data_IF_639562169797
#
_entry.id   IF_639562169797
#
_cell.length_a   1.000
_cell.length_b   1.000
_cell.length_c   1.000
_cell.angle_alpha   90.00
_cell.angle_beta   90.00
_cell.angle_gamma   90.00
#
_symmetry.space_group_name_H-M   'P 1'
#
loop_
_entity.id
_entity.type
_entity.pdbx_description
1 polymer ?
#
# COMPACT_ATOMS: atom_id res chain seq x y z
N UNK A 1 4.14 22.63 1.80
CA UNK A 1 3.27 22.54 1.20
C UNK A 1 2.56 21.16 2.01
N UNK A 2 3.04 20.48 2.24
CA UNK A 2 2.53 18.99 2.86
C UNK A 2 1.63 19.13 3.76
N UNK A 3 1.78 20.50 4.87
CA UNK A 3 1.10 20.93 5.49
C UNK A 3 -0.55 21.58 5.20
N UNK A 4 -0.82 21.81 4.08
CA UNK A 4 -1.52 22.25 3.67
C UNK A 4 -2.42 21.33 3.20
N UNK A 5 -1.60 20.40 2.38
CA UNK A 5 -2.40 18.94 1.89
C UNK A 5 -3.35 18.07 2.85
N UNK A 6 -2.63 17.92 4.30
CA UNK A 6 -2.61 17.28 5.41
C UNK A 6 -4.42 18.49 5.79
N UNK A 7 -4.27 19.19 5.73
CA UNK A 7 -5.25 20.26 6.30
C UNK A 7 -6.52 19.84 5.35
N UNK A 8 -6.40 19.66 3.67
CA UNK A 8 -7.68 19.27 3.26
C UNK A 8 -8.09 17.71 3.28
N UNK A 9 -6.87 16.66 3.35
CA UNK A 9 -7.46 15.70 3.81
C UNK A 9 -7.65 14.97 5.35
N UNK A 10 -7.99 15.12 6.09
CA UNK A 10 -8.30 15.66 7.42
C UNK A 10 -9.53 14.49 7.24
N UNK A 11 -10.47 14.59 6.79
CA UNK A 11 -11.73 13.48 7.39
C UNK A 11 -11.30 12.53 6.33
N UNK A 12 -10.48 12.61 5.21
CA UNK A 12 -10.36 10.69 4.54
C UNK A 12 -8.75 10.19 5.19
N UNK A 13 -7.91 11.24 5.92
CA UNK A 13 -7.25 10.55 6.92
C UNK A 13 -8.28 9.56 8.25
N UNK A 14 -9.22 10.57 8.64
CA UNK A 14 -9.87 9.80 9.93
C UNK A 14 -11.05 8.41 9.23
N UNK A 15 -11.33 8.51 8.56
CA UNK A 15 -11.89 7.43 7.19
C UNK A 15 -11.15 6.28 7.20
N UNK A 16 -9.95 6.73 6.88
CA UNK A 16 -8.91 5.50 6.47
C UNK A 16 -8.68 4.52 7.99
N UNK A 17 -8.14 5.59 9.35
CA UNK A 17 -7.86 5.00 10.46
C UNK A 17 -8.83 4.16 10.61
N UNK A 18 -10.47 4.67 10.83
CA UNK A 18 -11.37 3.70 10.88
C UNK A 18 -11.43 2.40 10.01
N UNK A 19 -11.23 2.41 9.00
CA UNK A 19 -11.39 1.20 8.09
C UNK A 19 -10.45 0.63 8.22
N UNK A 20 -8.87 1.26 8.83
CA UNK A 20 -7.88 -0.16 9.25
C UNK A 20 -8.13 -0.36 10.69
N UNK A 21 -8.92 0.28 11.21
CA UNK A 21 -8.93 -0.39 12.51
C UNK A 21 -9.99 -2.00 12.45
N UNK A 22 -10.49 -2.23 11.38
CA UNK A 22 -11.38 -3.53 10.98
C UNK A 22 -10.37 -4.44 10.44
N UNK A 23 -9.55 -4.22 9.74
CA UNK A 23 -8.32 -4.84 8.79
C UNK A 23 -7.19 -5.05 9.58
N UNK A 24 -6.84 -4.55 10.30
CA UNK A 24 -4.89 -4.86 11.45
C UNK A 24 -5.19 -6.13 11.95
N UNK A 25 -6.45 -6.79 12.79
CA UNK A 25 -6.24 -8.06 13.01
C UNK A 25 -6.60 -9.27 12.00
N UNK A 26 -6.80 -9.14 10.60
CA UNK A 26 -7.27 -10.12 9.35
C UNK A 26 -6.08 -10.69 9.11
N UNK A 27 -6.13 -11.77 9.36
CA UNK A 27 -5.08 -13.17 8.32
C UNK A 27 -4.83 -12.78 6.65
N UNK A 28 -3.93 -13.17 6.10
CA UNK A 28 -3.58 -13.30 4.59
C UNK A 28 -5.01 -13.71 3.85
N UNK A 29 -5.39 -14.95 4.36
CA UNK A 29 -7.05 -15.43 3.37
C UNK A 29 -7.81 -14.63 3.44
N UNK A 30 -7.92 -13.59 4.44
CA UNK A 30 -9.50 -12.76 4.65
C UNK A 30 -8.84 -11.76 3.43
N UNK A 31 -7.97 -11.57 3.03
CA UNK A 31 -7.55 -10.38 1.62
C UNK A 31 -7.55 -10.98 0.43
N UNK A 32 -7.72 -12.75 0.52
CA UNK A 32 -7.99 -13.42 -0.93
C UNK A 32 -6.26 -13.62 -0.96
N UNK A 33 -5.60 -14.01 -0.44
CA UNK A 33 -4.00 -14.29 -0.64
C UNK A 33 -4.52 -16.21 -0.72
N UNK A 34 -4.59 -16.40 -1.84
CA UNK A 34 -3.98 -18.19 -2.08
C UNK A 34 -3.05 -18.75 -1.07
N UNK A 35 -3.30 -19.95 -0.51
CA UNK A 35 -2.06 -20.73 0.43
C UNK A 35 -1.15 -21.01 -0.41
N UNK A 36 -1.24 -20.83 -1.89
CA UNK A 36 0.40 -21.00 -2.53
C UNK A 36 0.97 -19.76 -2.43
N UNK A 37 0.58 -18.84 -2.14
CA UNK A 37 1.15 -17.20 -2.11
C UNK A 37 1.10 -17.00 -0.97
N UNK A 38 0.80 -17.50 0.37
CA UNK A 38 0.73 -17.30 2.03
C UNK A 38 2.12 -17.60 1.99
N UNK A 39 2.70 -16.37 3.32
CA UNK A 39 3.66 -16.55 3.88
C UNK A 39 3.69 -17.06 5.04
N UNK A 40 5.14 -17.61 5.92
CA UNK A 40 5.41 -17.91 7.00
C UNK A 40 5.64 -16.96 7.87
N UNK A 41 6.65 -15.85 7.00
CA UNK A 41 7.06 -14.62 7.30
C UNK A 41 6.21 -12.96 7.16
N UNK A 42 5.01 -13.60 6.98
CA UNK A 42 4.30 -13.01 6.77
C UNK A 42 3.72 -11.44 6.09
N UNK A 43 5.11 -11.67 4.83
CA UNK A 43 5.05 -10.58 3.90
C UNK A 43 6.16 -9.64 4.47
N UNK A 44 7.05 -9.75 5.72
CA UNK A 44 7.89 -8.83 6.57
C UNK A 44 8.34 -7.99 5.32
N UNK A 45 9.61 -8.76 4.69
CA UNK A 45 10.65 -7.93 4.20
C UNK A 45 9.39 -6.66 3.06
N UNK A 46 8.33 -6.63 2.62
CA UNK A 46 7.67 -5.51 1.74
C UNK A 46 7.09 -4.72 3.20
N UNK A 47 6.90 -5.08 3.99
CA UNK A 47 6.34 -4.61 5.22
C UNK A 47 7.13 -3.48 5.24
N UNK A 48 8.59 -3.96 5.77
CA UNK A 48 9.25 -2.99 6.53
C UNK A 48 9.74 -1.78 5.48
N UNK A 49 9.93 -2.53 3.94
CA UNK A 49 9.91 -1.31 3.02
C UNK A 49 8.70 -0.40 3.21
N UNK A 50 8.00 -0.69 2.76
CA UNK A 50 6.73 0.19 3.08
C UNK A 50 6.38 1.29 3.96
N UNK A 51 7.06 0.38 5.38
CA UNK A 51 6.81 1.56 6.57
C UNK A 51 7.96 2.54 6.14
N UNK A 52 9.05 2.37 5.49
CA UNK A 52 10.21 3.73 5.04
C UNK A 52 9.62 4.75 4.68
N UNK A 53 8.43 4.91 3.86
CA UNK A 53 7.74 5.61 3.30
C UNK A 53 7.63 6.91 4.33
N UNK A 54 7.08 6.69 5.30
CA UNK A 54 6.84 7.99 6.69
C UNK A 54 8.81 8.70 6.99
N UNK A 55 9.97 8.29 6.75
CA UNK A 55 10.68 8.79 6.50
C UNK A 55 11.18 9.58 5.18
N UNK A 56 10.45 9.45 4.05
CA UNK A 56 10.48 9.82 2.72
C UNK A 56 9.81 11.61 2.63
N UNK A 57 10.38 12.37 2.29
CA UNK A 57 10.65 13.62 2.14
C UNK A 57 9.75 14.28 0.16
N UNK A 58 11.09 13.21 -0.57
CA UNK A 58 10.65 13.51 -1.88
C UNK A 58 10.16 12.56 -2.74
N UNK A 59 9.21 13.23 -3.65
CA UNK A 59 8.09 12.11 -4.51
C UNK A 59 9.16 11.03 -5.39
N UNK A 60 10.30 11.49 -5.49
CA UNK A 60 11.12 10.18 -6.49
C UNK A 60 10.91 9.42 -5.35
N UNK A 61 11.74 9.28 -4.27
CA UNK A 61 12.19 8.19 -3.26
C UNK A 61 10.61 7.78 -2.43
N UNK A 62 9.97 8.28 -2.83
CA UNK A 62 8.38 7.71 -2.18
C UNK A 62 8.11 6.96 -3.19
N UNK A 63 7.76 7.14 -4.67
CA UNK A 63 7.62 6.01 -5.93
C UNK A 63 9.06 4.93 -5.97
N UNK A 64 10.82 5.54 -5.32
CA UNK A 64 11.52 4.31 -5.03
C UNK A 64 10.92 2.93 -4.17
N UNK A 65 10.08 3.95 -3.07
CA UNK A 65 9.88 3.25 -2.10
C UNK A 65 8.49 2.22 -2.32
N UNK A 66 7.79 2.21 -3.58
CA UNK A 66 6.27 1.63 -3.77
C UNK A 66 7.03 1.06 -4.68
N UNK A 67 8.04 0.76 -5.64
CA UNK A 67 8.79 -0.11 -6.20
C UNK A 67 9.39 -1.32 -5.86
N UNK A 68 10.23 -0.48 -4.51
CA UNK A 68 11.07 -2.03 -3.66
C UNK A 68 10.28 -2.30 -3.02
N UNK A 69 9.01 -2.36 -2.40
CA UNK A 69 7.96 -2.77 -1.78
C UNK A 69 7.30 -3.96 -3.07
N UNK A 70 6.65 -3.38 -4.35
CA UNK A 70 6.96 -4.51 -5.20
C UNK A 70 7.86 -5.78 -5.35
N UNK A 71 8.91 -4.87 -6.06
CA UNK A 71 9.76 -6.02 -5.72
C UNK A 71 10.24 -7.10 -4.82
N UNK A 72 9.84 -7.04 -3.23
CA UNK A 72 9.62 -7.81 -2.61
C UNK A 72 9.09 -8.53 -2.25
N UNK A 73 7.70 -8.39 -2.84
CA UNK A 73 6.08 -9.01 -3.01
C UNK A 73 6.77 -10.30 -3.90
N UNK A 74 7.19 -9.39 -5.66
CA UNK A 74 7.43 -10.22 -6.35
C UNK A 74 8.77 -11.38 -5.88
N UNK A 75 9.70 -11.32 -5.08
CA UNK A 75 10.77 -12.10 -4.80
C UNK A 75 10.28 -13.08 -3.70
N UNK A 76 9.10 -14.25 -4.62
CA UNK A 76 8.85 -15.07 -3.64
C UNK A 76 9.44 -15.94 -3.81
N UNK A 77 10.77 -16.65 -3.27
CA UNK A 77 11.08 -17.62 -3.21
C UNK A 77 10.54 -19.31 -3.36
N UNK A 78 9.19 -19.26 -3.00
CA UNK A 78 8.62 -20.37 -2.44
C UNK A 78 7.86 -21.53 -4.01
N UNK A 79 7.70 -20.12 -4.87
CA UNK A 79 6.72 -20.77 -6.15
C UNK A 79 7.62 -20.06 -7.86
N UNK A 80 8.21 -21.17 -8.15
CA UNK A 80 9.06 -21.01 -9.25
C UNK A 80 7.57 -20.10 -10.47
N UNK A 81 6.57 -20.00 -10.39
CA UNK A 81 5.58 -19.29 -11.02
C UNK A 81 5.60 -17.86 -10.35
N UNK A 82 5.50 -16.94 -11.48
CA UNK A 82 4.95 -15.37 -11.02
C UNK A 82 4.04 -15.10 -10.13
N UNK A 83 4.08 -14.39 -9.18
CA UNK A 83 2.67 -13.81 -8.85
C UNK A 83 1.72 -13.42 -10.39
N UNK A 84 1.15 -13.48 -10.19
CA UNK A 84 -0.42 -12.62 -11.41
C UNK A 84 -0.81 -11.49 -10.56
N UNK A 85 -1.27 -10.58 -11.68
CA UNK A 85 -1.69 -9.16 -11.26
C UNK A 85 -2.61 -9.19 -10.22
N UNK A 86 -3.70 -10.26 -9.34
CA UNK A 86 -4.53 -10.04 -9.06
C UNK A 86 -4.25 -10.64 -7.30
N UNK A 87 -3.32 -11.86 -7.59
CA UNK A 87 -3.21 -12.12 -6.30
C UNK A 87 -1.69 -11.09 -5.59
N UNK A 88 -0.85 -10.31 -6.90
CA UNK A 88 -0.54 -9.13 -6.17
C UNK A 88 -1.32 -8.18 -5.39
N UNK A 89 -2.21 -7.48 -6.20
CA UNK A 89 -3.17 -6.75 -5.26
C UNK A 89 -3.36 -6.84 -3.78
N UNK A 90 -3.60 -8.23 -3.92
CA UNK A 90 -4.36 -9.12 -2.45
C UNK A 90 -3.08 -8.68 -1.53
N UNK A 91 -1.65 -9.07 -1.85
CA UNK A 91 -0.48 -9.59 -1.21
C UNK A 91 -0.42 -7.65 -1.00
N UNK A 92 -0.67 -6.51 -1.63
CA UNK A 92 -0.16 -5.28 -1.84
C UNK A 92 -0.92 -5.21 -0.22
N UNK A 93 -2.30 -5.10 -1.42
CA UNK A 93 -3.56 -4.82 0.59
C UNK A 93 -3.18 -5.50 1.54
N UNK A 94 -2.96 -6.27 2.02
CA UNK A 94 -2.28 -7.25 3.22
C UNK A 94 -0.92 -5.99 3.77
N UNK A 95 -0.18 -6.20 2.85
CA UNK A 95 1.10 -5.89 2.94
C UNK A 95 1.07 -4.05 3.80
N UNK A 96 0.45 -3.57 3.12
CA UNK A 96 -0.31 -1.84 3.52
C UNK A 96 -0.85 -1.78 4.76
N UNK A 97 -1.87 -3.00 5.10
CA UNK A 97 -2.77 -3.13 6.30
C UNK A 97 -1.57 -3.36 7.45
N UNK A 98 -0.65 -4.36 7.28
CA UNK A 98 0.38 -4.68 8.15
C UNK A 98 1.11 -3.57 8.16
N UNK A 99 1.78 -3.00 7.40
CA UNK A 99 3.04 -1.35 7.47
C UNK A 99 1.90 -0.25 7.99
N UNK A 100 0.63 -0.12 8.46
CA UNK A 100 0.09 0.86 9.33
C UNK A 100 -0.25 0.20 10.74
N UNK A 101 -0.88 1.50 11.49
CA UNK A 101 -1.33 1.05 12.55
C UNK A 101 -2.83 1.84 13.02
N UNK A 102 -3.64 1.87 13.67
CA UNK A 102 -4.59 2.36 13.64
C UNK A 102 -4.56 4.16 13.89
N UNK A 103 -3.11 4.73 14.39
CA UNK A 103 -2.62 5.96 14.78
C UNK A 103 -1.91 6.45 13.32
N UNK A 104 -1.50 5.53 12.83
CA UNK A 104 -0.68 5.89 11.66
C UNK A 104 -0.69 5.13 9.98
N UNK A 105 -1.43 5.16 9.64
CA UNK A 105 -2.11 4.80 8.32
C UNK A 105 -0.64 5.05 7.11
N UNK A 106 -0.30 3.56 6.75
CA UNK A 106 1.27 3.61 6.22
C UNK A 106 1.53 4.71 4.70
N UNK A 107 0.49 4.59 4.01
CA UNK A 107 0.08 5.80 3.10
C UNK A 107 -1.21 6.39 3.11
N UNK A 108 -1.66 7.69 3.19
CA UNK A 108 -2.71 8.75 3.31
C UNK A 108 -3.09 9.20 1.84
N UNK A 109 -3.52 9.76 1.40
CA UNK A 109 -3.95 10.73 0.76
C UNK A 109 -3.32 11.81 0.64
N UNK A 110 -2.78 12.72 1.61
CA UNK A 110 -1.71 13.34 1.23
C UNK A 110 -0.15 13.13 0.83
N UNK A 111 -0.16 11.79 0.80
CA UNK A 111 1.00 11.59 0.34
C UNK A 111 0.53 11.16 -1.25
N UNK A 112 -0.56 10.88 -1.55
CA UNK A 112 -0.59 10.87 -2.69
C UNK A 112 -0.87 11.65 -3.52
N UNK A 113 -1.62 12.26 -3.17
CA UNK A 113 -1.73 13.70 -3.66
C UNK A 113 -0.56 14.82 -3.92
N UNK A 114 0.76 14.48 -3.28
CA UNK A 114 2.02 15.25 -2.74
C UNK A 114 2.74 14.64 -3.77
N UNK A 115 2.96 13.44 -4.35
CA UNK A 115 3.32 12.47 -4.92
C UNK A 115 2.70 12.64 -6.32
N UNK A 116 1.42 13.05 -6.58
CA UNK A 116 0.82 13.04 -8.16
C UNK A 116 1.21 14.67 -7.98
N UNK A 117 1.03 15.71 -7.53
CA UNK A 117 1.46 16.87 -8.21
C UNK A 117 2.64 17.20 -8.51
N UNK A 118 3.66 16.29 -7.76
CA UNK A 118 4.87 16.46 -7.51
C UNK A 118 5.58 15.47 -8.95
N UNK A 119 5.06 14.37 -9.26
CA UNK A 119 5.92 13.50 -10.00
C UNK A 119 6.18 13.90 -11.75
N UNK A 120 6.75 13.37 -12.04
CA UNK A 120 7.11 14.24 -13.61
C UNK A 120 6.59 13.13 -14.60
N UNK A 121 6.84 13.72 -15.74
CA UNK A 121 5.75 12.78 -16.94
C UNK A 121 6.29 11.14 -17.27
N UNK A 122 8.09 11.34 -17.17
CA UNK A 122 8.79 9.99 -17.29
C UNK A 122 8.36 9.35 -16.51
N UNK A 123 8.51 9.51 -15.27
CA UNK A 123 8.18 8.53 -14.55
C UNK A 123 6.97 8.33 -14.36
N UNK A 124 6.19 9.28 -14.53
CA UNK A 124 4.37 8.49 -14.81
C UNK A 124 4.08 7.62 -15.83
N UNK A 125 4.85 7.86 -16.78
CA UNK A 125 4.74 6.90 -17.52
C UNK A 125 5.29 5.72 -17.47
N UNK A 126 6.31 5.29 -16.60
CA UNK A 126 7.46 3.95 -16.51
C UNK A 126 6.94 2.99 -15.42
N UNK A 127 7.11 2.40 -15.28
CA UNK A 127 7.15 1.41 -13.75
C UNK A 127 6.84 1.86 -12.61
N UNK A 128 7.47 3.30 -12.47
CA UNK A 128 7.24 4.22 -11.32
C UNK A 128 5.74 3.94 -11.19
N UNK A 129 5.12 4.89 -12.14
CA UNK A 129 3.72 5.50 -12.52
C UNK A 129 2.77 3.96 -12.39
N UNK A 130 3.60 2.79 -12.70
CA UNK A 130 2.45 1.91 -12.77
C UNK A 130 2.25 1.40 -11.15
N UNK A 131 3.36 1.36 -10.21
CA UNK A 131 3.45 0.95 -8.91
C UNK A 131 2.17 2.05 -7.91
N UNK A 132 3.31 3.23 -8.44
CA UNK A 132 2.14 4.14 -7.98
C UNK A 132 0.49 4.52 -8.37
N UNK A 133 -0.01 3.99 -9.44
CA UNK A 133 -1.19 3.62 -9.21
C UNK A 133 -1.80 2.29 -8.52
N UNK A 134 -1.03 1.46 -8.89
CA UNK A 134 -1.72 0.39 -7.67
C UNK A 134 -1.53 0.27 -6.14
N UNK A 135 -0.29 0.92 -5.20
CA UNK A 135 -0.59 1.73 -4.33
C UNK A 135 -1.61 2.71 -4.28
N UNK A 136 -2.59 3.20 -4.70
CA UNK A 136 -3.36 4.46 -4.86
C UNK A 136 -4.66 3.54 -5.09
N UNK A 137 -5.02 2.29 -5.72
CA UNK A 137 -5.93 1.50 -5.85
C UNK A 137 -5.96 1.05 -4.43
N UNK A 138 -4.75 0.41 -3.79
CA UNK A 138 -4.71 -0.04 -2.53
C UNK A 138 -5.29 1.01 -1.44
N UNK A 139 -5.00 1.99 -1.53
CA UNK A 139 -5.84 3.07 -0.44
C UNK A 139 -6.93 3.34 -0.52
N UNK A 140 -7.56 2.85 -2.11
CA UNK A 140 -8.74 3.00 -2.71
C UNK A 140 -9.97 2.12 -2.14
N UNK A 141 -9.57 0.80 -2.48
CA UNK A 141 -9.58 -0.44 -1.93
C UNK A 141 -10.17 -0.15 -0.34
N UNK A 142 -9.50 0.42 0.67
CA UNK A 142 -9.81 0.25 2.23
C UNK A 142 -10.64 1.51 2.42
N UNK A 143 -10.85 2.54 1.11
CA UNK A 143 -12.15 3.71 1.50
C UNK A 143 -13.13 3.00 1.53
N UNK A 144 -13.55 2.06 0.20
CA UNK A 144 -14.17 1.15 -0.06
C UNK A 144 -14.61 0.23 0.74
N UNK A 145 -13.63 -0.40 1.65
CA UNK A 145 -14.07 -1.92 2.42
C UNK A 145 -15.55 -1.46 2.90
N UNK A 146 -16.32 -2.33 2.91
CA UNK A 146 -17.89 -2.58 3.96
C UNK A 146 -17.36 -4.23 4.19
N UNK A 147 -17.47 -3.98 5.93
CA UNK A 147 -17.36 -5.15 6.73
C UNK A 147 -18.95 -5.85 6.28
N UNK A 148 -18.91 -7.15 5.55
CA UNK A 148 -20.15 -7.80 5.73
C UNK A 148 -20.31 -8.01 6.93
N UNK A 149 -21.56 -7.62 7.04
CA UNK A 149 -22.70 -7.64 8.70
C UNK A 149 -23.34 -9.41 7.94
N UNK A 150 -22.33 -9.88 8.52
CA UNK A 150 -22.99 -11.35 8.92
C UNK A 150 -24.23 -11.73 9.89
#
# INVERSE_FOLDING_TARGET
MKKVVERRTRNKYHMLVHKLSKLIGKQQKDFGIPEKDQRNDGWKAAIAKLKTLKQLHLPLDMIQCFMLTAAAIHNNKKSEQPIDADHFINIAIYVYVKSSTVKTPAITEAELLFIEGLMDKQTAMSEGGYYFTVFRSVVNWIYAFEEKKE
#
